data_IF_804399822500
#
_entry.id   IF_804399822500
#
_cell.length_a   1.000
_cell.length_b   1.000
_cell.length_c   1.000
_cell.angle_alpha   90.00
_cell.angle_beta   90.00
_cell.angle_gamma   90.00
#
_symmetry.space_group_name_H-M   'P 1'
#
loop_
_entity.id
_entity.type
_entity.pdbx_description
1 polymer ?
#
# COMPACT_ATOMS: atom_id res chain seq x y z
N UNK A 1 -7.59 13.41 23.91
CA UNK A 1 -8.00 12.56 22.93
C UNK A 1 -8.00 12.37 22.17
N UNK A 2 -7.41 10.90 21.83
CA UNK A 2 -6.61 10.16 20.45
C UNK A 2 -7.34 10.50 19.25
N UNK A 3 -6.42 10.66 18.51
CA UNK A 3 -7.21 11.39 16.84
C UNK A 3 -7.28 9.74 16.15
N UNK A 4 -8.37 9.56 15.70
CA UNK A 4 -8.43 8.56 15.12
C UNK A 4 -8.13 8.67 13.61
N UNK A 5 -7.01 8.12 13.01
CA UNK A 5 -6.41 8.11 11.56
C UNK A 5 -7.74 7.21 10.53
N UNK A 6 -8.77 7.97 10.10
CA UNK A 6 -9.85 7.11 9.53
C UNK A 6 -9.12 6.85 8.15
N UNK A 7 -8.39 5.90 7.78
CA UNK A 7 -8.19 5.46 6.30
C UNK A 7 -9.26 5.55 5.33
N UNK A 8 -10.45 5.04 5.72
CA UNK A 8 -11.58 4.73 4.59
C UNK A 8 -12.23 6.09 3.99
N UNK A 9 -12.36 6.78 5.17
CA UNK A 9 -12.55 8.53 4.62
C UNK A 9 -11.57 8.89 3.82
N UNK A 10 -10.75 8.75 4.14
CA UNK A 10 -9.27 9.46 3.47
C UNK A 10 -8.98 8.98 1.80
N UNK A 11 -9.29 7.77 1.82
CA UNK A 11 -9.45 6.36 0.61
C UNK A 11 -10.49 7.00 -0.06
N UNK A 12 -11.81 7.62 0.29
CA UNK A 12 -12.50 7.61 -0.45
C UNK A 12 -12.91 9.50 -1.02
N UNK A 13 -11.93 9.99 0.04
CA UNK A 13 -11.87 11.56 -0.38
C UNK A 13 -11.05 11.89 -1.82
N UNK A 14 -9.63 10.34 -1.63
CA UNK A 14 -8.98 10.71 -2.54
C UNK A 14 -9.17 10.10 -3.94
N UNK A 15 -10.69 9.00 -4.02
CA UNK A 15 -11.10 8.70 -5.44
C UNK A 15 -11.82 9.58 -5.88
N UNK A 16 -12.63 10.27 -4.72
CA UNK A 16 -13.61 11.43 -5.45
C UNK A 16 -12.60 12.47 -5.74
N UNK A 17 -11.36 13.20 -5.65
CA UNK A 17 -10.23 13.39 -6.26
C UNK A 17 -9.68 13.29 -7.77
N UNK A 18 -9.50 11.66 -7.61
CA UNK A 18 -9.41 11.11 -8.94
C UNK A 18 -10.39 11.35 -9.73
N UNK A 19 -11.83 10.78 -9.29
CA UNK A 19 -13.29 10.92 -10.44
C UNK A 19 -13.37 12.42 -10.87
N UNK A 20 -13.11 13.14 -10.03
CA UNK A 20 -13.05 14.39 -10.55
C UNK A 20 -12.02 14.99 -11.34
N UNK A 21 -10.82 14.64 -11.36
CA UNK A 21 -9.80 14.51 -12.65
C UNK A 21 -9.87 13.84 -13.65
N UNK A 22 -10.22 12.54 -13.37
CA UNK A 22 -11.01 11.74 -14.65
C UNK A 22 -12.24 12.19 -15.80
N UNK A 23 -12.78 13.42 -14.89
CA UNK A 23 -14.08 13.77 -15.94
C UNK A 23 -13.55 14.78 -16.31
N UNK A 24 -12.35 15.71 -15.98
CA UNK A 24 -11.79 16.81 -16.62
C UNK A 24 -11.25 16.35 -17.84
N UNK A 25 -10.51 15.15 -17.39
CA UNK A 25 -9.32 14.23 -18.56
C UNK A 25 -10.79 14.09 -19.50
N UNK A 26 -11.41 13.62 -19.44
CA UNK A 26 -12.38 13.14 -20.36
C UNK A 26 -13.47 14.40 -21.43
N UNK A 27 -13.90 15.65 -20.71
CA UNK A 27 -14.20 16.76 -20.78
C UNK A 27 -13.11 17.47 -22.32
N UNK A 28 -12.37 17.01 -21.61
CA UNK A 28 -10.87 17.79 -22.74
C UNK A 28 -10.50 16.78 -23.69
N UNK A 29 -11.31 15.49 -23.77
CA UNK A 29 -11.21 14.89 -24.95
C UNK A 29 -10.08 13.99 -24.75
N UNK A 30 -9.30 14.20 -23.43
CA UNK A 30 -8.27 12.80 -23.73
C UNK A 30 -8.92 11.57 -23.04
N UNK A 31 -7.91 10.25 -23.07
CA UNK A 31 -7.63 8.86 -23.17
C UNK A 31 -8.11 8.84 -21.46
N UNK A 32 -9.28 7.38 -21.28
CA UNK A 32 -9.95 7.85 -19.54
C UNK A 32 -8.24 6.83 -19.13
N UNK A 33 -7.70 6.99 -17.85
CA UNK A 33 -7.16 5.96 -17.58
C UNK A 33 -7.53 4.92 -17.27
N UNK A 34 -6.54 3.54 -17.67
CA UNK A 34 -6.67 1.71 -18.08
C UNK A 34 -5.40 1.51 -17.02
N UNK A 35 -6.24 0.38 -15.86
CA UNK A 35 -5.70 -0.46 -15.23
C UNK A 35 -5.61 -1.56 -16.31
N UNK A 36 -4.66 -2.62 -16.02
CA UNK A 36 -4.71 -4.15 -16.07
C UNK A 36 -4.11 -4.98 -14.45
N UNK A 37 -5.12 -6.05 -14.54
CA UNK A 37 -4.89 -6.83 -13.66
C UNK A 37 -4.40 -8.13 -14.15
N UNK A 38 -3.47 -9.01 -13.82
CA UNK A 38 -3.40 -10.09 -14.28
C UNK A 38 -3.54 -10.91 -12.98
N UNK A 39 -4.43 -12.06 -12.56
CA UNK A 39 -4.73 -12.97 -11.33
C UNK A 39 -4.41 -13.79 -11.89
N UNK A 40 -3.60 -15.26 -11.42
CA UNK A 40 -3.25 -16.56 -11.59
C UNK A 40 -3.95 -17.34 -10.31
N UNK A 41 -5.02 -18.37 -10.67
CA UNK A 41 -5.48 -18.99 -9.88
C UNK A 41 -6.35 -18.90 -9.39
N UNK A 42 -7.44 -19.50 -8.11
CA UNK A 42 -8.16 -18.86 -7.60
C UNK A 42 -8.37 -19.19 -6.05
N UNK A 43 -7.08 -18.14 -5.99
CA UNK A 43 -7.08 -17.96 -4.06
C UNK A 43 -8.28 -17.28 -4.33
N UNK A 44 -9.59 -17.12 -3.04
CA UNK A 44 -10.24 -16.92 -2.90
C UNK A 44 -10.00 -14.83 -2.49
N UNK A 45 -9.24 -15.02 -1.84
CA UNK A 45 -8.47 -13.42 -1.18
C UNK A 45 -7.90 -12.71 -2.11
N UNK A 46 -7.40 -13.22 -3.23
CA UNK A 46 -6.53 -12.69 -4.33
C UNK A 46 -8.05 -12.26 -5.49
N UNK A 47 -8.60 -13.27 -5.44
CA UNK A 47 -10.37 -13.07 -6.45
C UNK A 47 -10.84 -11.66 -5.84
N UNK A 48 -11.21 -11.33 -4.20
CA UNK A 48 -11.48 -10.24 -3.40
C UNK A 48 -11.09 -9.06 -3.45
N UNK A 49 -9.51 -9.37 -3.58
CA UNK A 49 -8.26 -7.63 -3.71
C UNK A 49 -9.05 -7.34 -5.01
N UNK A 50 -8.74 -8.28 -6.19
CA UNK A 50 -8.55 -7.92 -7.37
C UNK A 50 -10.34 -7.29 -8.09
N UNK A 51 -11.21 -8.08 -7.49
CA UNK A 51 -12.48 -7.82 -7.67
C UNK A 51 -12.97 -6.27 -6.82
N UNK A 52 -12.32 -5.94 -5.55
CA UNK A 52 -12.18 -4.58 -5.13
C UNK A 52 -11.35 -3.56 -5.94
N UNK A 53 -10.67 -3.93 -6.62
CA UNK A 53 -9.62 -2.91 -7.21
C UNK A 53 -10.33 -2.62 -8.97
N UNK A 54 -10.86 -3.70 -9.38
CA UNK A 54 -12.03 -3.93 -10.45
C UNK A 54 -13.02 -2.14 -10.52
N UNK A 55 -14.01 -3.01 -9.28
CA UNK A 55 -14.72 -1.75 -8.66
C UNK A 55 -14.52 -0.44 -8.75
N UNK A 56 -13.17 0.40 -8.23
CA UNK A 56 -12.64 0.99 -7.90
C UNK A 56 -12.04 1.39 -9.00
N UNK A 57 -12.23 1.76 -9.99
CA UNK A 57 -11.53 1.44 -10.98
C UNK A 57 -12.93 2.62 -12.00
N UNK A 58 -13.85 1.93 -11.88
CA UNK A 58 -15.14 2.04 -12.30
C UNK A 58 -15.51 3.09 -11.66
N UNK A 59 -15.62 3.31 -10.28
CA UNK A 59 -16.03 4.47 -9.21
C UNK A 59 -15.70 5.39 -9.44
N UNK A 60 -14.00 5.75 -10.19
CA UNK A 60 -13.29 6.56 -10.33
C UNK A 60 -13.68 6.88 -12.10
N UNK A 61 -13.97 6.02 -12.51
CA UNK A 61 -13.94 6.18 -13.96
C UNK A 61 -13.07 5.94 -15.02
N UNK A 62 -12.25 5.11 -14.46
CA UNK A 62 -10.80 4.23 -15.31
C UNK A 62 -11.79 3.40 -15.89
N UNK A 63 -10.99 2.89 -17.28
CA UNK A 63 -10.90 1.56 -17.75
C UNK A 63 -10.20 0.53 -17.29
N UNK A 64 -10.70 -0.92 -16.92
CA UNK A 64 -10.34 -1.81 -15.98
C UNK A 64 -10.01 -3.09 -17.26
N UNK A 65 -8.90 -3.52 -17.02
CA UNK A 65 -8.71 -5.01 -17.95
C UNK A 65 -8.16 -6.15 -16.91
N UNK A 66 -9.43 -7.57 -16.72
CA UNK A 66 -8.69 -8.58 -15.51
C UNK A 66 -8.46 -9.33 -16.47
N UNK A 67 -7.16 -10.02 -16.67
CA UNK A 67 -6.70 -11.57 -17.32
C UNK A 67 -6.60 -12.02 -16.07
N UNK A 68 -6.99 -13.36 -16.40
CA UNK A 68 -7.42 -14.47 -15.89
C UNK A 68 -6.18 -15.69 -16.40
N UNK A 69 -5.56 -16.21 -15.50
CA UNK A 69 -4.68 -17.40 -15.66
C UNK A 69 -4.75 -18.59 -14.72
N UNK A 70 -5.06 -19.81 -15.31
CA UNK A 70 -5.27 -21.60 -14.40
C UNK A 70 -3.92 -21.21 -13.73
N UNK A 71 -4.52 -21.90 -12.59
CA UNK A 71 -3.32 -21.94 -11.64
C UNK A 71 -1.92 -22.84 -12.12
N UNK A 72 -1.77 -23.40 -12.95
CA UNK A 72 -1.42 -24.54 -13.90
C UNK A 72 -0.18 -23.50 -14.95
N UNK A 73 -0.58 -22.41 -14.97
CA UNK A 73 -0.08 -21.75 -16.24
C UNK A 73 1.54 -21.42 -16.03
N UNK A 74 2.76 -21.60 -17.10
CA UNK A 74 3.74 -21.60 -17.50
C UNK A 74 4.26 -20.52 -16.98
N UNK A 75 5.20 -20.12 -16.07
CA UNK A 75 6.08 -18.75 -16.09
C UNK A 75 5.80 -17.97 -17.62
N UNK A 76 6.39 -18.85 -18.50
CA UNK A 76 7.29 -18.32 -19.87
C UNK A 76 5.63 -17.81 -20.50
N UNK A 77 4.45 -18.20 -20.46
CA UNK A 77 3.31 -17.72 -20.65
C UNK A 77 2.66 -16.68 -19.93
N UNK A 78 2.70 -16.84 -19.00
CA UNK A 78 2.60 -15.51 -18.01
C UNK A 78 3.25 -14.08 -18.67
N UNK A 79 4.98 -14.62 -18.21
CA UNK A 79 5.71 -13.51 -18.56
C UNK A 79 5.23 -13.10 -20.05
N UNK A 80 5.23 -13.79 -21.24
CA UNK A 80 4.50 -13.46 -22.21
C UNK A 80 3.28 -12.41 -22.26
N UNK A 81 2.01 -12.67 -21.41
CA UNK A 81 0.98 -11.93 -21.05
C UNK A 81 1.28 -10.78 -20.78
N UNK A 82 2.74 -10.33 -19.59
CA UNK A 82 2.88 -9.32 -19.46
C UNK A 82 3.65 -8.35 -20.53
N UNK A 83 4.43 -9.13 -21.26
CA UNK A 83 4.90 -8.67 -22.30
C UNK A 83 3.99 -7.67 -23.29
N UNK A 84 2.72 -8.27 -23.70
CA UNK A 84 1.82 -8.04 -24.73
C UNK A 84 1.25 -6.85 -23.89
N UNK A 85 0.63 -6.49 -22.69
CA UNK A 85 0.34 -5.83 -21.66
C UNK A 85 1.47 -4.51 -21.44
N UNK A 86 2.78 -4.87 -21.64
CA UNK A 86 3.54 -3.66 -21.44
C UNK A 86 4.05 -3.19 -23.41
N UNK A 87 3.61 -3.76 -24.34
CA UNK A 87 3.32 -2.96 -25.43
C UNK A 87 1.92 -2.71 -26.03
N UNK A 88 0.94 -2.61 -25.00
CA UNK A 88 -0.54 -1.59 -25.03
C UNK A 88 -0.44 -0.86 -24.86
N UNK A 89 -0.37 -0.26 -25.52
CA UNK A 89 -0.61 2.14 -25.29
C UNK A 89 -1.54 2.10 -25.54
N UNK A 90 -2.98 1.11 -24.97
CA UNK A 90 -4.26 1.67 -24.37
C UNK A 90 -4.06 1.78 -22.60
N UNK A 91 -2.77 0.22 -22.47
CA UNK A 91 -2.67 0.35 -20.91
C UNK A 91 -2.06 1.25 -20.16
N UNK A 92 -2.06 2.07 -19.42
CA UNK A 92 -1.54 2.63 -18.23
C UNK A 92 -0.93 2.04 -17.12
N UNK A 93 -1.57 1.17 -16.58
CA UNK A 93 -1.23 0.38 -15.39
C UNK A 93 -0.93 -0.97 -15.66
N UNK A 94 0.01 -1.56 -14.93
CA UNK A 94 -0.20 -2.78 -15.09
C UNK A 94 -0.35 -3.39 -13.57
N UNK A 95 -0.99 -4.27 -12.90
CA UNK A 95 -0.62 -5.29 -11.52
C UNK A 95 -0.78 -6.91 -11.91
N UNK A 96 0.22 -7.52 -11.45
CA UNK A 96 0.04 -8.59 -11.10
C UNK A 96 0.17 -9.30 -9.62
N UNK A 97 -1.27 -9.64 -9.54
CA UNK A 97 -1.84 -9.65 -8.21
C UNK A 97 -1.10 -11.52 -7.69
N UNK A 98 -0.62 -10.93 -6.24
CA UNK A 98 0.40 -11.64 -5.50
C UNK A 98 -0.69 -12.11 -4.22
N UNK A 99 -0.38 -13.50 -4.00
CA UNK A 99 0.62 -14.61 -4.19
C UNK A 99 0.47 -15.23 -5.56
N UNK A 100 1.72 -15.23 -5.86
CA UNK A 100 1.50 -16.13 -7.19
C UNK A 100 1.68 -18.14 -7.10
N UNK A 101 1.59 -18.61 -8.00
CA UNK A 101 1.73 -20.30 -7.43
C UNK A 101 3.40 -20.33 -7.27
N UNK A 102 3.87 -21.46 -6.65
CA UNK A 102 4.98 -21.21 -6.52
C UNK A 102 6.14 -22.40 -7.68
N UNK A 103 5.93 -22.58 -8.77
CA UNK A 103 6.75 -22.49 -10.08
C UNK A 103 6.87 -21.36 -10.55
N UNK A 104 6.03 -20.00 -10.51
CA UNK A 104 6.33 -18.95 -10.98
C UNK A 104 7.47 -18.16 -10.11
N UNK A 105 8.46 -17.29 -10.52
CA UNK A 105 9.20 -16.50 -9.58
C UNK A 105 8.58 -15.16 -9.96
N UNK A 106 8.62 -14.41 -8.69
CA UNK A 106 7.54 -13.30 -8.23
C UNK A 106 8.57 -12.33 -8.76
N UNK A 107 10.28 -12.29 -8.85
CA UNK A 107 11.17 -11.15 -9.09
C UNK A 107 10.98 -11.58 -10.47
N UNK A 108 11.26 -12.37 -10.98
CA UNK A 108 11.14 -12.76 -12.70
C UNK A 108 9.66 -11.57 -13.54
N UNK A 109 8.95 -12.22 -12.82
CA UNK A 109 7.34 -11.31 -13.38
C UNK A 109 7.50 -9.68 -12.66
N UNK A 110 7.66 -9.47 -11.47
CA UNK A 110 7.93 -7.81 -11.40
C UNK A 110 9.03 -7.80 -12.38
N UNK A 111 10.05 -8.13 -12.62
CA UNK A 111 11.39 -7.56 -13.54
C UNK A 111 10.77 -7.26 -15.05
N UNK A 112 9.34 -8.04 -15.79
CA UNK A 112 9.24 -7.83 -16.79
C UNK A 112 8.12 -6.89 -16.85
N UNK A 113 7.65 -6.69 -15.92
CA UNK A 113 6.76 -5.15 -16.04
C UNK A 113 7.80 -4.42 -16.56
N UNK A 114 7.10 -3.30 -17.19
CA UNK A 114 7.79 -1.96 -17.67
C UNK A 114 7.61 -0.91 -16.78
N UNK A 115 8.54 -0.21 -16.29
CA UNK A 115 8.60 0.68 -15.32
C UNK A 115 7.53 1.97 -14.86
N UNK A 116 7.20 2.20 -16.43
CA UNK A 116 6.26 3.20 -17.00
C UNK A 116 4.41 2.61 -16.66
N UNK A 117 4.75 1.51 -16.62
CA UNK A 117 3.35 0.31 -16.10
C UNK A 117 3.42 -0.13 -14.82
N UNK A 118 4.12 -0.23 -13.96
CA UNK A 118 4.09 -0.77 -12.49
C UNK A 118 3.74 0.37 -11.50
N UNK A 119 2.26 0.17 -11.88
CA UNK A 119 1.95 0.71 -10.45
C UNK A 119 1.81 0.62 -9.60
N UNK A 120 1.81 -0.53 -8.98
CA UNK A 120 2.38 -1.24 -7.52
C UNK A 120 3.64 -0.15 -7.22
N UNK A 121 4.88 -0.15 -7.75
CA UNK A 121 5.79 0.22 -7.87
C UNK A 121 7.08 -0.64 -6.94
N UNK A 122 7.14 -2.04 -7.06
CA UNK A 122 7.70 -3.19 -7.15
C UNK A 122 9.62 -3.36 -7.89
N UNK A 123 8.87 -3.01 -8.90
CA UNK A 123 9.87 -2.77 -9.91
C UNK A 123 11.63 -2.24 -9.33
N UNK A 124 12.86 -2.49 -9.73
CA UNK A 124 13.85 -1.46 -9.20
C UNK A 124 14.35 -0.45 -9.94
N UNK A 125 13.26 -0.31 -10.99
CA UNK A 125 13.72 1.03 -11.33
C UNK A 125 12.86 2.33 -10.65
N UNK A 126 11.71 1.92 -10.17
CA UNK A 126 10.77 2.60 -9.32
C UNK A 126 11.28 2.73 -7.95
N UNK A 127 11.72 1.48 -7.28
CA UNK A 127 12.38 1.67 -6.30
C UNK A 127 13.53 2.34 -5.96
N UNK A 128 14.17 2.34 -7.09
CA UNK A 128 15.63 2.99 -7.09
C UNK A 128 15.24 4.25 -7.30
N UNK A 129 14.53 5.06 -8.07
CA UNK A 129 13.79 6.22 -8.35
C UNK A 129 13.42 7.08 -7.12
N UNK A 130 12.65 5.97 -6.31
CA UNK A 130 11.77 6.24 -4.79
C UNK A 130 13.32 6.74 -3.90
N UNK A 131 14.17 6.10 -3.43
CA UNK A 131 15.08 5.54 -2.53
C UNK A 131 16.09 7.23 -2.92
N UNK A 132 16.25 7.90 -4.54
CA UNK A 132 16.95 8.51 -5.29
C UNK A 132 15.90 10.15 -4.67
N UNK A 133 15.09 10.09 -4.04
CA UNK A 133 13.91 10.95 -4.16
C UNK A 133 13.29 11.47 -6.02
N UNK A 134 13.36 10.97 -6.33
CA UNK A 134 13.16 11.06 -8.18
C UNK A 134 11.68 10.65 -8.08
N UNK A 135 11.19 11.51 -9.32
CA UNK A 135 9.81 11.14 -9.43
C UNK A 135 9.68 9.29 -9.64
N UNK A 136 8.50 8.46 -8.75
CA UNK A 136 8.39 7.42 -8.94
C UNK A 136 7.15 6.90 -8.44
N UNK A 137 6.55 5.39 -9.11
CA UNK A 137 5.45 4.93 -8.27
C UNK A 137 5.70 4.20 -7.12
N UNK A 138 5.19 4.79 -6.17
CA UNK A 138 5.33 4.40 -4.72
C UNK A 138 4.52 3.37 -4.71
N UNK A 139 5.08 2.38 -3.98
CA UNK A 139 4.79 0.94 -3.72
C UNK A 139 3.34 1.35 -2.84
N UNK A 140 2.18 1.00 -3.12
CA UNK A 140 0.62 1.30 -2.56
C UNK A 140 0.59 1.23 -0.96
N UNK A 141 1.22 0.76 -0.45
CA UNK A 141 0.93 1.12 0.83
C UNK A 141 1.91 1.79 1.91
N UNK A 142 2.79 2.02 1.69
CA UNK A 142 3.64 3.18 2.01
C UNK A 142 3.28 4.69 1.17
N UNK A 143 2.81 4.54 0.15
CA UNK A 143 2.16 6.12 -0.52
C UNK A 143 0.97 5.76 0.51
N UNK A 144 0.28 5.03 0.72
CA UNK A 144 -1.02 5.38 1.30
C UNK A 144 -0.90 5.42 3.16
N UNK A 145 0.52 5.28 3.81
CA UNK A 145 0.78 5.95 4.92
C UNK A 145 0.95 7.45 4.89
N UNK A 146 2.17 7.26 3.33
CA UNK A 146 2.36 8.91 3.29
C UNK A 146 1.32 9.99 3.61
N UNK A 147 0.21 9.40 2.67
CA UNK A 147 -1.23 10.26 2.42
C UNK A 147 -1.87 10.52 4.23
N UNK A 148 -1.62 9.22 4.35
CA UNK A 148 -2.41 9.25 5.88
C UNK A 148 -1.87 10.55 6.85
N UNK A 149 -0.32 10.67 6.95
CA UNK A 149 -0.15 11.08 7.72
C UNK A 149 0.51 13.10 7.08
N UNK A 150 0.00 13.34 5.91
CA UNK A 150 -0.07 14.48 4.92
C UNK A 150 -1.32 14.94 5.51
N UNK A 151 -2.70 14.26 5.34
CA UNK A 151 -3.67 14.86 5.30
C UNK A 151 -4.03 14.98 7.01
N UNK A 152 -3.70 14.05 7.77
CA UNK A 152 -3.63 13.97 9.00
C UNK A 152 -2.89 15.26 9.88
N UNK A 153 -1.73 15.78 9.05
CA UNK A 153 -0.96 16.82 9.78
C UNK A 153 -0.21 16.46 10.24
N UNK A 154 0.30 15.02 10.51
CA UNK A 154 1.17 14.78 11.27
C UNK A 154 2.69 15.44 11.34
N UNK A 155 3.10 15.99 12.09
CA UNK A 155 4.79 16.12 12.24
C UNK A 155 5.31 15.19 11.93
N UNK A 156 6.16 15.22 11.28
CA UNK A 156 7.55 14.01 10.68
C UNK A 156 8.81 14.70 11.25
N UNK A 157 9.02 15.90 10.78
CA UNK A 157 10.67 16.61 10.80
C UNK A 157 11.20 16.08 12.22
N UNK A 158 12.21 15.70 12.41
CA UNK A 158 12.83 16.03 13.72
C UNK A 158 12.20 14.97 14.43
N UNK A 159 11.09 14.03 14.22
CA UNK A 159 10.74 13.02 15.35
C UNK A 159 11.58 11.41 14.81
N UNK A 160 11.27 10.81 15.76
CA UNK A 160 12.29 9.48 15.88
C UNK A 160 10.87 8.75 14.96
N UNK A 161 11.27 8.00 14.09
CA UNK A 161 10.48 7.07 13.51
C UNK A 161 10.69 5.73 13.70
N UNK A 162 10.17 4.69 14.73
CA UNK A 162 10.28 3.11 14.29
C UNK A 162 9.39 3.08 13.26
N UNK A 163 10.58 1.81 12.87
CA UNK A 163 9.03 0.56 11.52
C UNK A 163 9.60 -0.36 12.19
N UNK A 164 8.98 -1.45 12.52
CA UNK A 164 8.65 -2.79 12.79
C UNK A 164 8.29 -3.50 11.35
N UNK A 165 9.36 -4.10 11.18
CA UNK A 165 8.99 -4.95 9.69
C UNK A 165 10.17 -4.57 8.92
N UNK A 166 10.85 -5.68 7.62
CA UNK A 166 11.50 -4.83 6.50
C UNK A 166 10.97 -5.43 5.78
N UNK A 167 9.95 -5.69 5.21
CA UNK A 167 9.61 -6.42 3.53
C UNK A 167 9.57 -5.05 2.80
N UNK A 168 9.91 -5.65 1.54
CA UNK A 168 10.29 -4.88 -0.04
C UNK A 168 9.08 -3.98 0.14
N UNK A 169 7.74 -4.13 0.17
CA UNK A 169 6.74 -4.13 0.05
C UNK A 169 6.27 -2.95 1.33
N UNK A 170 7.30 -3.14 2.13
CA UNK A 170 6.77 -2.20 3.42
C UNK A 170 7.37 -1.62 4.28
N UNK A 171 7.91 -2.21 4.95
CA UNK A 171 9.01 -1.49 5.81
C UNK A 171 10.19 -0.93 5.74
N UNK A 172 11.14 -1.64 4.22
CA UNK A 172 11.89 -0.50 3.55
C UNK A 172 11.84 0.54 2.86
N UNK A 173 10.55 0.26 2.29
CA UNK A 173 10.24 1.31 1.36
C UNK A 173 9.78 2.65 2.58
N UNK A 174 8.87 2.35 3.69
CA UNK A 174 8.63 3.32 4.87
C UNK A 174 10.03 3.80 5.21
N UNK A 175 10.72 3.13 5.96
CA UNK A 175 12.47 3.99 6.40
C UNK A 175 13.10 4.44 5.20
N UNK A 176 12.89 4.32 3.99
CA UNK A 176 13.04 5.48 3.40
C UNK A 176 12.42 6.52 2.78
N UNK A 177 11.34 6.74 2.79
CA UNK A 177 10.14 8.14 2.71
C UNK A 177 10.34 8.65 3.63
N UNK A 178 10.26 8.13 5.12
CA UNK A 178 10.07 8.46 6.43
C UNK A 178 12.01 9.77 6.57
N UNK A 179 12.96 8.55 6.13
CA UNK A 179 14.06 9.66 6.63
C UNK A 179 14.52 10.65 5.19
N UNK A 180 13.77 11.02 3.94
CA UNK A 180 13.54 11.78 2.74
C UNK A 180 13.58 13.02 3.30
N UNK A 181 14.19 13.74 2.55
CA UNK A 181 14.18 15.68 2.84
C UNK A 181 12.82 15.53 2.10
N UNK A 182 11.70 16.30 2.70
CA UNK A 182 10.39 16.41 1.88
C UNK A 182 9.65 16.41 3.89
N UNK A 183 8.17 16.69 3.42
CA UNK A 183 6.71 16.22 4.07
C UNK A 183 6.14 15.95 3.10
N UNK A 184 5.31 14.32 4.06
CA UNK A 184 6.08 13.76 5.14
C UNK A 184 7.35 12.92 4.78
N UNK A 185 8.25 13.41 5.90
CA UNK A 185 9.67 12.67 6.16
C UNK A 185 10.27 13.81 6.91
N UNK A 186 11.84 13.87 6.75
CA UNK A 186 12.71 14.63 7.72
C UNK A 186 12.97 14.07 8.98
N UNK A 187 12.43 12.85 9.42
CA UNK A 187 12.47 11.86 10.74
C UNK A 187 14.18 11.25 10.64
N UNK A 188 14.19 10.75 11.85
CA UNK A 188 14.86 9.82 12.22
C UNK A 188 14.48 8.28 12.34
N UNK A 189 15.46 7.38 11.37
CA UNK A 189 14.32 6.24 11.39
C UNK A 189 15.27 5.19 12.06
N UNK A 190 14.75 4.59 12.87
CA UNK A 190 15.27 3.14 13.77
C UNK A 190 14.26 1.79 12.49
N UNK A 191 14.73 1.31 11.93
CA UNK A 191 14.06 0.19 10.92
C UNK A 191 14.39 -1.15 11.80
N UNK A 192 13.44 -2.00 12.57
CA UNK A 192 13.89 -3.19 13.29
C UNK A 192 13.08 -4.07 12.60
N UNK A 193 13.76 -5.45 13.01
CA UNK A 193 13.27 -6.95 12.23
C UNK A 193 13.28 -7.95 13.73
N UNK A 194 12.89 -9.39 13.27
CA UNK A 194 12.81 -10.44 13.61
C UNK A 194 14.48 -10.49 14.68
N UNK A 195 15.02 -9.96 14.40
CA UNK A 195 16.64 -10.41 14.74
C UNK A 195 16.96 -9.06 15.62
N UNK A 196 15.98 -7.80 16.17
CA UNK A 196 16.40 -6.83 16.33
C UNK A 196 16.33 -7.29 18.45
N UNK A 197 17.32 -7.14 18.71
CA UNK A 197 17.33 -7.09 20.16
C UNK A 197 16.29 -6.07 21.05
N UNK A 198 16.24 -6.36 22.22
CA UNK A 198 15.29 -5.32 22.53
C UNK A 198 14.22 -4.43 21.98
N UNK A 199 13.45 -4.92 21.36
CA UNK A 199 12.95 -4.47 20.35
C UNK A 199 11.55 -3.70 21.36
N UNK A 200 11.10 -4.17 22.44
CA UNK A 200 10.45 -3.14 23.25
C UNK A 200 10.39 -1.77 23.65
N UNK A 201 12.09 -2.15 24.08
CA UNK A 201 12.68 -0.52 24.30
C UNK A 201 12.79 0.28 23.14
N UNK A 202 13.50 -0.36 22.34
CA UNK A 202 13.34 0.66 20.75
C UNK A 202 12.08 1.14 20.88
N UNK A 203 10.92 0.70 20.65
CA UNK A 203 9.49 0.80 20.33
C UNK A 203 9.09 2.12 21.31
N UNK A 204 9.20 1.96 22.12
CA UNK A 204 9.49 3.18 23.37
C UNK A 204 10.01 4.42 23.25
N UNK A 205 11.18 4.62 22.41
CA UNK A 205 11.55 5.93 21.81
C UNK A 205 11.03 6.73 20.60
N UNK A 206 9.84 6.16 19.99
CA UNK A 206 9.42 6.47 19.13
C UNK A 206 8.16 7.02 19.12
N UNK A 207 8.25 8.76 18.33
CA UNK A 207 7.02 9.65 18.07
C UNK A 207 5.94 9.34 17.12
N UNK A 208 6.51 8.32 15.98
CA UNK A 208 5.48 7.44 15.24
C UNK A 208 5.96 6.30 14.78
N UNK A 209 5.28 5.28 15.56
CA UNK A 209 5.46 4.18 15.16
C UNK A 209 5.01 3.54 14.06
N UNK A 210 5.10 2.88 13.47
CA UNK A 210 4.63 2.10 12.24
C UNK A 210 4.78 0.25 12.05
N UNK A 211 3.94 -0.03 12.52
CA UNK A 211 3.89 -2.09 12.97
C UNK A 211 3.50 -2.45 11.50
N UNK A 212 4.48 -3.41 10.51
CA UNK A 212 3.97 -4.32 9.42
C UNK A 212 4.85 -5.42 9.88
N UNK A 213 4.59 -6.11 10.80
CA UNK A 213 5.01 -7.66 10.93
C UNK A 213 4.23 -8.90 10.64
N UNK A 214 2.74 -8.59 10.31
CA UNK A 214 2.15 -9.81 9.90
C UNK A 214 1.93 -10.21 11.23
N UNK A 215 1.84 -9.97 12.56
CA UNK A 215 1.57 -10.62 13.83
C UNK A 215 0.55 -10.06 14.98
N UNK A 216 -0.72 -11.19 14.73
CA UNK A 216 -1.63 -10.24 15.29
C UNK A 216 -1.66 -9.62 16.85
N UNK A 217 -2.07 -8.48 17.22
CA UNK A 217 -1.82 -7.76 18.43
C UNK A 217 -0.33 -7.88 19.12
N UNK A 218 0.49 -7.95 18.46
CA UNK A 218 2.17 -8.10 18.73
C UNK A 218 2.62 -7.15 19.78
N UNK A 219 1.96 -5.88 19.36
CA UNK A 219 2.23 -4.63 19.94
C UNK A 219 1.24 -4.30 20.85
N UNK A 220 1.76 -3.95 22.26
CA UNK A 220 1.36 -3.93 23.53
C UNK A 220 1.35 -2.30 24.01
N UNK A 221 0.39 -1.75 25.02
CA UNK A 221 0.94 -0.81 26.01
C UNK A 221 1.96 -0.01 26.33
N UNK A 222 3.00 -1.42 26.48
CA UNK A 222 4.13 -1.44 27.20
C UNK A 222 5.37 -1.17 26.23
N UNK A 223 5.09 -1.42 24.84
CA UNK A 223 5.67 -1.41 23.61
C UNK A 223 5.49 -0.03 23.40
N UNK A 224 4.66 1.38 23.56
CA UNK A 224 4.38 2.37 23.01
C UNK A 224 4.45 3.49 23.77
N UNK A 225 5.33 4.66 23.51
CA UNK A 225 5.73 5.54 23.79
C UNK A 225 4.09 6.65 24.13
N UNK A 226 3.88 7.14 25.54
CA UNK A 226 2.55 7.71 25.60
C UNK A 226 2.46 8.85 24.80
N UNK A 227 2.00 9.09 23.80
CA UNK A 227 1.40 10.61 22.72
C UNK A 227 2.13 9.99 21.54
N UNK A 228 2.99 9.02 20.98
CA UNK A 228 2.77 8.13 20.13
C UNK A 228 1.62 8.50 18.89
N UNK A 229 2.14 8.64 17.68
CA UNK A 229 1.24 8.47 16.64
C UNK A 229 1.84 6.91 16.21
N UNK A 230 0.68 6.13 16.12
CA UNK A 230 1.00 4.73 15.70
C UNK A 230 0.01 4.24 14.67
N UNK A 231 0.99 3.69 13.44
CA UNK A 231 0.20 3.31 12.15
C UNK A 231 0.73 1.75 11.93
N UNK A 232 -0.83 1.21 12.59
CA UNK A 232 -1.21 -0.25 12.39
C UNK A 232 -1.06 -0.73 10.78
N UNK A 233 -0.03 -1.52 9.79
CA UNK A 233 -0.63 -1.67 8.86
C UNK A 233 -1.22 -3.43 8.88
N UNK A 234 -1.01 -3.97 9.79
CA UNK A 234 -1.21 -4.99 9.85
C UNK A 234 -2.79 -5.75 9.86
N UNK A 235 -3.23 -6.75 9.07
CA UNK A 235 -4.66 -7.43 9.09
C UNK A 235 -4.50 -8.78 9.32
N UNK A 236 -5.35 -8.78 10.12
CA UNK A 236 -5.76 -10.67 10.09
C UNK A 236 -6.80 -11.13 10.75
N UNK A 237 -7.14 -12.18 10.30
CA UNK A 237 -8.76 -12.28 10.17
C UNK A 237 -9.08 -13.60 11.20
N UNK A 238 -9.23 -13.25 12.09
CA UNK A 238 -9.59 -14.45 13.57
C UNK A 238 -11.48 -14.75 13.45
N UNK A 239 -11.36 -15.84 14.11
CA UNK A 239 -12.76 -16.60 14.28
C UNK A 239 -13.40 -15.87 15.49
N UNK A 240 -14.69 -15.49 14.82
CA UNK A 240 -15.42 -14.28 15.90
C UNK A 240 -16.62 -14.90 15.70
N UNK A 241 -17.97 -16.10 16.32
CA UNK A 241 -18.82 -16.40 16.50
C UNK A 241 -19.70 -15.18 16.79
N UNK A 242 -19.23 -14.26 17.41
CA UNK A 242 -20.18 -13.59 17.38
C UNK A 242 -20.88 -12.30 16.45
N UNK A 243 -20.07 -12.66 15.17
CA UNK A 243 -20.45 -12.05 13.62
C UNK A 243 -20.81 -13.27 13.16
N UNK A 244 -21.76 -12.39 12.02
CA UNK A 244 -22.14 -12.55 11.34
C UNK A 244 -21.37 -13.20 10.10
N UNK A 245 -19.97 -12.89 9.77
CA UNK A 245 -19.28 -13.33 8.84
C UNK A 245 -18.54 -14.82 9.84
N UNK A 246 -18.80 -14.83 10.72
CA UNK A 246 -17.42 -15.67 11.60
C UNK A 246 -16.46 -15.51 12.00
N UNK A 247 -16.29 -14.23 11.66
CA UNK A 247 -14.96 -13.54 12.09
C UNK A 247 -14.58 -12.01 12.06
N UNK A 248 -13.74 -12.01 12.89
CA UNK A 248 -13.32 -10.32 12.72
C UNK A 248 -11.69 -9.94 12.42
N UNK A 249 -11.73 -8.81 12.22
CA UNK A 249 -10.08 -8.21 11.45
C UNK A 249 -9.93 -7.63 12.74
N UNK A 250 -8.49 -7.89 12.97
CA UNK A 250 -7.76 -7.42 13.95
C UNK A 250 -6.17 -6.80 13.38
N UNK A 251 -5.41 -5.99 13.75
CA UNK A 251 -4.06 -5.27 13.32
C UNK A 251 -2.79 -5.99 13.77
N UNK A 252 -1.77 -5.90 13.35
CA UNK A 252 -0.65 -6.39 14.49
C UNK A 252 -0.46 -5.05 15.75
N UNK A 253 -1.07 -4.48 16.09
CA UNK A 253 -1.34 -3.84 17.46
C UNK A 253 -2.76 -3.91 18.27
N UNK A 254 -2.60 -4.21 19.58
CA UNK A 254 -3.63 -4.58 20.17
C UNK A 254 -4.44 -3.05 20.86
N UNK A 255 -5.32 -2.66 19.77
CA UNK A 255 -5.43 -1.60 19.30
C UNK A 255 -6.43 -1.14 20.84
N UNK A 256 -6.99 -1.72 21.96
CA UNK A 256 -7.75 -1.35 22.98
C UNK A 256 -6.52 -1.13 23.96
N UNK A 257 -5.48 -1.33 24.12
CA UNK A 257 -4.25 -1.33 24.97
C UNK A 257 -3.68 0.30 24.64
N UNK A 258 -3.71 0.75 23.23
CA UNK A 258 -2.91 1.07 22.84
C UNK A 258 -3.50 2.70 22.30
N UNK A 259 -4.55 2.19 22.17
CA UNK A 259 -5.73 3.78 21.45
C UNK A 259 -5.59 4.84 22.92
N UNK A 260 -5.51 4.32 23.93
CA UNK A 260 -5.88 5.20 25.05
C UNK A 260 -4.73 6.21 25.23
N UNK A 261 -3.63 5.67 24.90
CA UNK A 261 -2.11 5.95 25.62
C UNK A 261 -1.39 6.56 23.76
N UNK A 262 -1.91 6.38 22.78
CA UNK A 262 -1.18 6.86 21.45
C UNK A 262 -2.28 8.74 21.33
N UNK A 263 -1.31 9.81 20.64
CA UNK A 263 -1.92 10.73 20.01
C UNK A 263 -2.94 10.65 18.71
N UNK A 264 -2.57 9.59 17.85
CA UNK A 264 -3.16 9.16 16.59
C UNK A 264 -3.25 7.98 16.42
N UNK A 265 -4.02 7.52 16.10
CA UNK A 265 -3.79 5.76 15.43
C UNK A 265 -4.86 5.29 14.78
N UNK A 266 -4.33 4.85 13.65
CA UNK A 266 -5.18 4.11 12.58
C UNK A 266 -5.73 2.82 13.15
N UNK A 267 -7.53 2.42 13.08
CA UNK A 267 -8.23 1.42 13.38
C UNK A 267 -7.78 -0.20 12.37
N UNK A 268 -8.08 -1.22 13.00
CA UNK A 268 -8.04 -2.44 11.84
C UNK A 268 -9.36 -2.93 11.67
N UNK A 269 -10.15 -3.22 11.27
CA UNK A 269 -10.41 -2.34 9.84
C UNK A 269 -10.61 -1.16 9.39
N UNK A 270 -10.44 -0.57 8.49
CA UNK A 270 -10.43 0.91 8.07
C UNK A 270 -9.39 2.23 7.92
N UNK A 271 -7.95 1.58 8.17
CA UNK A 271 -7.13 2.21 8.50
C UNK A 271 -6.03 1.88 7.16
N UNK A 272 -4.99 1.59 7.28
CA UNK A 272 -3.99 1.85 6.16
C UNK A 272 -4.37 0.61 4.57
N UNK A 273 -5.41 -0.38 5.04
CA UNK A 273 -5.55 -1.39 3.90
C UNK A 273 -6.56 -0.55 3.14
N UNK A 274 -7.73 0.03 3.18
CA UNK A 274 -8.45 1.15 2.03
C UNK A 274 -7.43 1.75 1.74
N UNK A 275 -6.49 2.58 1.99
CA UNK A 275 -5.23 3.21 1.84
C UNK A 275 -4.44 2.81 0.34
N UNK A 276 -4.50 1.42 0.42
CA UNK A 276 -3.87 0.69 -1.17
C UNK A 276 -4.28 0.49 -2.16
N UNK A 277 -5.46 0.52 -2.58
CA UNK A 277 -6.58 0.78 -3.22
C UNK A 277 -6.53 2.03 -3.85
N UNK A 278 -6.57 3.49 -3.13
CA UNK A 278 -6.92 4.73 -3.25
C UNK A 278 -5.14 4.65 -3.94
N UNK A 279 -4.34 4.38 -3.42
CA UNK A 279 -2.88 4.40 -3.76
C UNK A 279 -2.92 3.82 -5.27
N UNK A 280 -3.32 2.96 -5.28
CA UNK A 280 -2.67 2.35 -6.65
C UNK A 280 -3.75 3.16 -7.83
N UNK A 281 -4.94 3.49 -7.68
CA UNK A 281 -5.65 4.22 -8.58
C UNK A 281 -5.06 5.69 -8.93
N UNK A 282 -4.20 6.42 -7.65
CA UNK A 282 -3.40 7.36 -7.78
C UNK A 282 -2.19 7.18 -8.84
N UNK A 283 -1.64 6.30 -8.53
CA UNK A 283 -0.20 5.93 -9.36
C UNK A 283 -1.02 4.99 -10.97
N UNK A 284 -2.23 4.88 -11.09
CA UNK A 284 -2.41 4.43 -12.40
C UNK A 284 -3.09 6.12 -12.84
N UNK A 285 -3.26 6.62 -12.79
CA UNK A 285 -3.36 8.35 -12.75
C UNK A 285 -2.45 8.99 -13.59
N UNK A 286 -1.06 8.65 -12.44
CA UNK A 286 -0.17 9.56 -12.91
C UNK A 286 0.29 8.75 -14.22
N UNK A 287 0.43 7.64 -13.74
CA UNK A 287 0.97 6.81 -15.67
C UNK A 287 0.05 7.63 -16.55
N UNK A 288 -1.27 7.53 -16.75
CA UNK A 288 -1.91 7.98 -18.04
C UNK A 288 -1.80 9.59 -18.33
N UNK A 289 -1.14 10.54 -17.47
CA UNK A 289 -0.93 11.83 -17.31
C UNK A 289 0.55 11.78 -17.46
N UNK A 290 1.51 10.57 -17.37
CA UNK A 290 2.89 10.85 -18.02
C UNK A 290 3.79 11.66 -16.90
N UNK A 291 2.97 11.33 -15.60
CA UNK A 291 3.67 12.56 -14.68
C UNK A 291 5.03 12.37 -14.39
N UNK A 292 5.65 10.59 -14.48
CA UNK A 292 6.56 10.06 -13.75
C UNK A 292 7.61 9.75 -14.54
N UNK A 293 6.94 8.98 -15.38
CA UNK A 293 8.09 8.46 -17.12
C UNK A 293 7.39 9.47 -18.44
N UNK A 294 7.43 10.96 -18.24
CA UNK A 294 7.05 11.45 -19.58
C UNK A 294 8.68 12.15 -19.83
#
# INVERSE_FOLDING_TARGET
MTTLIDGKKTAQDIKNEIAARVAEIKQAGGKQPHLAAILVGEDGASQTYVGAKVKACEEVGFTSTLVRLDADVSEEELLRTVEEINHNADIDGLIVQLPLPKHISVDKVTNCIRPEKDVDGFTPANVGRMTLNWPAYVAATPYGIVELLKRYQIETSGKHCVVIGRSHIVGSPMSILMARNGYPGNATVTLTHSRTENLAAICKTADILIVAIGKPEFVTADMVKPGAVVIDVGIHRIADESKKSGFRLIGDVCYEEVAPIASAITPVPGGVGPMTIAALLYNTLQSAEKKVFG
#
